data_IF_715308107971
#
_entry.id   IF_715308107971
#
_cell.length_a   1.000
_cell.length_b   1.000
_cell.length_c   1.000
_cell.angle_alpha   90.00
_cell.angle_beta   90.00
_cell.angle_gamma   90.00
#
_symmetry.space_group_name_H-M   'P 1'
#
loop_
_entity.id
_entity.type
_entity.pdbx_description
1 polymer ?
#
# COMPACT_ATOMS: atom_id res chain seq x y z
N UNK A 1 43.69 8.75 -3.99
CA UNK A 1 42.93 8.10 -3.23
C UNK A 1 42.15 7.32 -3.54
N UNK A 2 41.67 6.18 -2.67
CA UNK A 2 41.11 5.48 -3.04
C UNK A 2 39.86 4.73 -4.34
N UNK A 3 40.60 4.29 -5.26
CA UNK A 3 40.12 2.98 -6.08
C UNK A 3 40.57 1.60 -5.19
N UNK A 4 41.83 1.60 -4.27
CA UNK A 4 41.43 0.53 -3.82
C UNK A 4 41.20 0.13 -2.51
N UNK A 5 40.63 1.42 -2.08
CA UNK A 5 39.39 1.17 -0.99
C UNK A 5 38.45 0.95 -0.90
N UNK A 6 37.70 1.53 -2.36
CA UNK A 6 36.45 1.35 -2.67
C UNK A 6 36.72 -0.28 -3.35
N UNK A 7 36.98 -0.44 -3.93
CA UNK A 7 37.28 -1.98 -4.25
C UNK A 7 37.23 -2.71 -3.34
N UNK A 8 38.11 -2.74 -1.95
CA UNK A 8 37.80 -3.63 -1.22
C UNK A 8 36.77 -3.35 -0.67
N UNK A 9 35.79 -2.16 -0.17
CA UNK A 9 34.50 -2.04 0.55
C UNK A 9 33.56 -3.02 -0.68
N UNK A 10 33.95 -2.93 -1.83
CA UNK A 10 33.22 -3.70 -2.74
C UNK A 10 33.10 -5.05 -2.19
N UNK A 11 34.56 -5.41 -2.69
CA UNK A 11 34.64 -7.34 -2.31
C UNK A 11 34.45 -7.56 -0.99
N UNK A 12 34.26 -6.69 0.25
CA UNK A 12 33.64 -7.37 1.53
C UNK A 12 32.49 -6.79 1.55
N UNK A 13 31.85 -6.21 0.95
CA UNK A 13 30.10 -6.09 0.54
C UNK A 13 29.90 -7.31 -0.03
N UNK A 14 30.23 -7.80 -0.86
CA UNK A 14 30.11 -8.81 -1.89
C UNK A 14 30.12 -10.42 -1.48
N UNK A 15 31.00 -10.33 -0.21
CA UNK A 15 30.85 -11.52 0.41
C UNK A 15 29.72 -11.52 1.69
N UNK A 16 29.51 -10.31 2.11
CA UNK A 16 28.07 -10.14 2.79
C UNK A 16 26.97 -10.17 2.05
N UNK A 17 26.46 -9.81 0.59
CA UNK A 17 25.96 -10.06 -0.35
C UNK A 17 25.85 -11.29 -0.89
N UNK A 18 26.61 -12.27 -0.96
CA UNK A 18 26.45 -14.05 -1.20
C UNK A 18 25.63 -14.60 -0.21
N UNK A 19 25.75 -13.86 1.19
CA UNK A 19 25.38 -14.92 2.42
C UNK A 19 23.55 -14.33 2.27
N UNK A 20 22.53 -13.64 1.91
CA UNK A 20 21.80 -13.06 1.97
C UNK A 20 20.68 -14.04 1.33
N UNK A 21 19.49 -14.32 2.52
CA UNK A 21 18.61 -14.79 1.25
C UNK A 21 18.00 -14.20 0.09
N UNK A 22 16.98 -15.04 -0.18
CA UNK A 22 15.88 -14.03 -1.20
C UNK A 22 15.02 -12.94 -0.76
N UNK A 23 14.54 -12.76 0.21
CA UNK A 23 13.73 -11.83 0.95
C UNK A 23 14.78 -10.56 1.08
N UNK A 24 15.73 -10.84 1.54
CA UNK A 24 16.87 -9.59 1.89
C UNK A 24 17.19 -9.38 0.89
N UNK A 25 17.20 -9.81 -0.19
CA UNK A 25 18.13 -9.57 -1.55
C UNK A 25 16.95 -8.58 -2.37
N UNK A 26 15.77 -9.07 -2.60
CA UNK A 26 14.44 -8.28 -2.71
C UNK A 26 14.53 -6.80 -2.07
N UNK A 27 14.52 -6.78 -0.89
CA UNK A 27 14.16 -5.75 -0.21
C UNK A 27 15.54 -4.80 -0.70
N UNK A 28 16.65 -4.75 -0.74
CA UNK A 28 17.37 -4.44 -1.07
C UNK A 28 17.96 -3.79 -2.23
N UNK A 29 17.13 -4.62 -3.63
CA UNK A 29 16.85 -4.66 -5.04
C UNK A 29 15.58 -3.23 -4.87
N UNK A 30 14.71 -3.31 -3.72
CA UNK A 30 13.77 -2.63 -3.99
C UNK A 30 13.80 -0.68 -3.10
N UNK A 31 15.12 -0.97 -2.23
CA UNK A 31 15.41 0.21 -2.07
C UNK A 31 16.68 0.93 -3.12
N UNK A 32 17.29 -0.12 -3.57
CA UNK A 32 17.84 0.54 -4.83
C UNK A 32 17.31 1.47 -5.67
N UNK A 33 15.96 0.46 -6.16
CA UNK A 33 15.52 0.84 -7.26
C UNK A 33 14.33 2.62 -6.70
N UNK A 34 14.28 2.71 -5.37
CA UNK A 34 13.47 3.96 -4.91
C UNK A 34 14.75 5.09 -4.95
N UNK A 35 15.99 4.64 -4.72
CA UNK A 35 16.70 5.86 -4.85
C UNK A 35 17.61 5.67 -6.28
N UNK A 36 16.98 5.08 -6.94
CA UNK A 36 17.93 5.52 -8.44
C UNK A 36 19.32 4.95 -8.73
N UNK A 37 19.46 3.84 -7.78
CA UNK A 37 20.80 3.04 -7.60
C UNK A 37 21.49 2.52 -8.54
N UNK A 38 21.40 2.74 -9.84
CA UNK A 38 21.74 2.04 -10.94
C UNK A 38 22.89 0.98 -10.55
N UNK A 39 24.43 1.38 -10.20
CA UNK A 39 25.69 0.84 -10.03
C UNK A 39 25.18 0.07 -9.08
N UNK A 40 24.36 0.21 -7.77
CA UNK A 40 24.04 -0.68 -7.04
C UNK A 40 22.97 -2.24 -7.24
N UNK A 41 22.28 -1.92 -8.37
CA UNK A 41 21.48 -2.82 -8.65
C UNK A 41 22.54 -3.62 -9.68
N UNK A 42 23.44 -3.45 -10.28
CA UNK A 42 23.99 -4.05 -11.02
C UNK A 42 25.09 -4.66 -9.87
N UNK A 43 25.57 -4.39 -9.36
CA UNK A 43 26.28 -4.95 -7.63
C UNK A 43 25.52 -6.07 -7.57
N UNK A 44 23.96 -5.94 -7.30
CA UNK A 44 23.37 -6.84 -6.54
C UNK A 44 23.10 -8.13 -7.60
N UNK A 45 22.84 -7.70 -8.72
CA UNK A 45 22.77 -8.87 -9.59
C UNK A 45 23.77 -9.72 -9.73
N UNK A 46 24.83 -8.71 -10.07
CA UNK A 46 26.50 -9.94 -10.18
C UNK A 46 26.55 -10.36 -8.85
N UNK A 47 26.71 -10.12 -8.15
CA UNK A 47 26.76 -10.67 -6.52
C UNK A 47 26.04 -11.65 -5.44
N UNK A 48 24.95 -12.09 -6.68
CA UNK A 48 23.33 -12.91 -6.29
C UNK A 48 23.63 -14.31 -6.23
N UNK A 49 23.60 -15.16 -5.30
CA UNK A 49 24.59 -16.70 -5.07
C UNK A 49 23.75 -17.78 -6.42
N UNK A 50 24.37 -17.40 -7.20
CA UNK A 50 23.58 -18.70 -8.73
C UNK A 50 23.60 -20.00 -8.30
N UNK A 51 24.48 -20.43 -7.75
CA UNK A 51 24.64 -21.58 -6.86
C UNK A 51 23.72 -22.02 -5.55
N UNK A 52 23.15 -21.16 -5.08
CA UNK A 52 22.05 -21.53 -3.90
C UNK A 52 20.67 -21.42 -4.45
N UNK A 53 20.60 -20.53 -5.76
CA UNK A 53 19.39 -20.85 -6.52
C UNK A 53 19.49 -21.33 -7.74
N UNK A 54 18.60 -22.85 -8.32
CA UNK A 54 19.18 -23.67 -9.00
C UNK A 54 18.52 -22.99 -10.47
N UNK A 55 19.24 -22.79 -11.45
CA UNK A 55 18.58 -22.37 -12.69
C UNK A 55 18.56 -20.79 -12.96
N UNK A 56 19.54 -20.28 -13.97
CA UNK A 56 19.53 -18.68 -13.81
C UNK A 56 18.55 -17.85 -13.44
N UNK A 57 18.43 -17.65 -12.48
CA UNK A 57 17.56 -16.64 -11.45
C UNK A 57 16.93 -15.98 -12.16
N UNK A 58 15.58 -16.82 -12.45
CA UNK A 58 14.42 -16.46 -12.88
C UNK A 58 13.40 -16.33 -11.64
N UNK A 59 13.78 -16.22 -10.21
CA UNK A 59 13.56 -16.48 -9.04
C UNK A 59 13.75 -14.87 -8.51
N UNK A 60 14.68 -14.67 -8.26
CA UNK A 60 15.34 -13.40 -8.12
C UNK A 60 14.49 -12.35 -8.69
N UNK A 61 14.72 -12.60 -10.40
CA UNK A 61 14.51 -11.43 -11.54
C UNK A 61 13.00 -11.07 -11.77
N UNK A 62 12.12 -12.48 -11.12
CA UNK A 62 10.90 -12.53 -11.31
C UNK A 62 10.48 -11.69 -9.80
N UNK A 63 11.14 -11.91 -8.56
CA UNK A 63 10.35 -11.68 -7.58
C UNK A 63 10.63 -10.30 -7.85
N UNK A 64 11.45 -9.66 -7.82
CA UNK A 64 11.53 -8.08 -8.55
C UNK A 64 10.50 -7.37 -9.12
N UNK A 65 10.30 -7.76 -10.22
CA UNK A 65 9.09 -7.80 -11.56
C UNK A 65 7.40 -7.57 -10.61
N UNK A 66 7.53 -8.98 -10.23
CA UNK A 66 6.10 -9.11 -9.46
C UNK A 66 5.87 -7.85 -8.44
N UNK A 67 7.24 -8.24 -7.22
CA UNK A 67 6.80 -7.38 -6.52
C UNK A 67 6.83 -5.30 -7.25
N UNK A 68 7.23 -4.79 -8.47
CA UNK A 68 7.13 -3.93 -8.74
C UNK A 68 5.56 -4.10 -9.73
N UNK A 69 5.01 -5.16 -10.10
CA UNK A 69 4.10 -5.16 -10.77
C UNK A 69 2.69 -4.64 -9.50
N UNK A 70 2.85 -5.59 -8.47
CA UNK A 70 1.90 -5.28 -6.93
C UNK A 70 1.75 -3.85 -6.71
N UNK A 71 3.19 -3.34 -7.10
CA UNK A 71 3.39 -1.85 -6.38
C UNK A 71 2.84 -0.93 -7.39
N UNK A 72 2.31 -1.10 -8.53
CA UNK A 72 1.71 -0.45 -10.04
C UNK A 72 -0.11 -1.05 -9.28
N UNK A 73 -0.19 -1.75 -9.18
CA UNK A 73 -1.65 -2.01 -8.72
C UNK A 73 -2.04 -1.44 -7.34
N UNK A 74 -0.85 -1.77 -6.31
CA UNK A 74 -1.03 -0.87 -4.84
C UNK A 74 -1.81 0.28 -5.36
N UNK A 75 -0.81 1.41 -6.29
CA UNK A 75 -1.12 1.88 -6.45
C UNK A 75 -2.15 3.21 -7.14
N UNK A 76 -2.53 2.25 -7.62
CA UNK A 76 -4.19 2.12 -8.76
C UNK A 76 -5.13 2.42 -8.09
N UNK A 77 -4.97 1.13 -6.98
CA UNK A 77 -6.26 0.94 -6.40
C UNK A 77 -6.25 1.85 -5.05
N UNK A 78 -4.94 2.18 -4.73
CA UNK A 78 -5.31 3.50 -3.71
C UNK A 78 -5.48 4.82 -4.65
N UNK A 79 -4.83 4.97 -5.40
CA UNK A 79 -5.30 6.69 -6.49
C UNK A 79 -6.87 6.39 -7.29
N UNK A 80 -7.05 4.98 -7.15
CA UNK A 80 -8.37 4.89 -7.66
C UNK A 80 -9.44 5.38 -6.68
N UNK A 81 -9.34 4.71 -5.65
CA UNK A 81 -10.26 4.47 -4.58
C UNK A 81 -10.40 6.08 -3.91
N UNK A 82 -9.32 6.91 -3.79
CA UNK A 82 -9.03 7.75 -3.32
C UNK A 82 -9.44 9.14 -4.12
N UNK A 83 -9.35 9.17 -5.87
CA UNK A 83 -9.93 9.94 -6.35
C UNK A 83 -11.76 9.85 -6.53
N UNK A 84 -12.26 8.89 -6.03
CA UNK A 84 -13.99 8.32 -6.13
C UNK A 84 -14.33 8.94 -4.57
N UNK A 85 -13.50 8.81 -3.44
CA UNK A 85 -13.43 9.07 -2.08
C UNK A 85 -14.03 11.17 -1.92
N UNK A 86 -12.95 11.82 -3.16
CA UNK A 86 -12.88 13.12 -3.46
C UNK A 86 -14.08 13.38 -3.95
N UNK A 87 -14.11 12.64 -5.24
CA UNK A 87 -15.15 13.54 -5.92
C UNK A 87 -16.27 13.32 -5.69
N UNK A 88 -16.89 12.21 -4.59
CA UNK A 88 -18.35 11.97 -4.17
C UNK A 88 -18.14 13.08 -2.75
N UNK A 89 -17.02 13.06 -1.96
CA UNK A 89 -16.72 14.10 -0.59
C UNK A 89 -17.30 15.94 -1.51
N UNK A 90 -16.42 16.14 -2.38
CA UNK A 90 -16.65 17.67 -3.58
C UNK A 90 -18.18 17.59 -3.98
N UNK A 91 -18.89 16.65 -4.45
CA UNK A 91 -20.14 16.19 -4.62
C UNK A 91 -21.27 16.45 -3.67
N UNK A 92 -20.90 16.09 -2.29
CA UNK A 92 -21.87 16.34 -1.45
C UNK A 92 -21.76 17.39 -0.78
N UNK A 93 -20.25 18.11 -0.58
CA UNK A 93 -20.14 19.76 -0.07
C UNK A 93 -21.00 20.44 -1.23
N UNK A 94 -20.50 20.33 -2.61
CA UNK A 94 -21.48 21.20 -3.86
C UNK A 94 -22.73 21.31 -3.15
N UNK A 95 -23.63 19.70 -3.52
CA UNK A 95 -24.88 20.21 -3.20
C UNK A 95 -25.07 20.67 -2.30
N UNK A 96 -24.45 20.33 -0.84
CA UNK A 96 -25.09 21.18 0.66
C UNK A 96 -25.08 22.81 0.36
N UNK A 97 -23.98 22.86 -0.10
CA UNK A 97 -23.79 24.44 -0.41
C UNK A 97 -24.78 25.42 -1.44
N UNK A 98 -25.67 24.41 -2.58
CA UNK A 98 -26.54 24.82 -3.26
C UNK A 98 -28.06 25.15 -1.97
N UNK A 99 -27.89 23.42 -1.69
CA UNK A 99 -29.45 23.50 -0.69
C UNK A 99 -29.48 24.42 0.52
N UNK A 100 -28.24 24.84 1.22
CA UNK A 100 -28.56 25.75 2.37
C UNK A 100 -28.54 27.54 1.65
N UNK A 101 -28.57 27.75 0.26
CA UNK A 101 -29.16 28.76 -0.30
C UNK A 101 -30.28 28.72 -0.63
N UNK A 102 -30.74 27.39 -0.80
CA UNK A 102 -32.59 27.38 -1.07
C UNK A 102 -33.52 27.36 0.08
N UNK A 103 -34.01 28.58 0.14
CA UNK A 103 -34.58 28.88 1.51
C UNK A 103 -36.16 27.90 1.75
N UNK A 104 -35.83 26.30 0.96
CA UNK A 104 -36.58 25.24 0.57
C UNK A 104 -36.70 24.24 1.53
N UNK A 105 -37.53 23.74 2.36
CA UNK A 105 -36.82 22.57 3.59
C UNK A 105 -36.94 21.76 2.66
N UNK A 106 -35.82 20.81 2.51
CA UNK A 106 -35.21 19.47 1.84
C UNK A 106 -36.74 18.68 1.77
N UNK A 107 -37.16 17.64 0.87
CA UNK A 107 -38.03 16.84 0.84
C UNK A 107 -37.48 15.61 0.88
N UNK A 108 -38.44 14.34 1.41
CA UNK A 108 -37.63 13.19 1.66
C UNK A 108 -36.84 12.46 1.12
N UNK A 109 -36.87 12.58 -0.51
CA UNK A 109 -36.20 12.14 -1.32
C UNK A 109 -34.50 12.69 -1.28
N UNK A 110 -34.83 14.20 -0.78
CA UNK A 110 -33.45 14.67 -1.51
C UNK A 110 -32.80 14.30 0.41
N UNK A 111 -33.17 14.04 1.44
CA UNK A 111 -32.88 13.77 2.93
C UNK A 111 -31.97 11.84 2.44
N UNK A 112 -33.37 11.61 1.85
CA UNK A 112 -32.97 9.71 0.94
C UNK A 112 -31.33 9.99 0.42
N UNK A 113 -31.65 10.62 -0.80
CA UNK A 113 -30.05 10.43 -1.57
C UNK A 113 -29.26 10.84 -0.62
N UNK A 114 -29.12 12.18 0.15
CA UNK A 114 -28.21 13.02 1.19
C UNK A 114 -27.54 11.93 1.93
N UNK A 115 -28.58 10.50 2.84
CA UNK A 115 -27.99 9.57 3.40
C UNK A 115 -27.31 8.68 1.96
N UNK A 116 -27.63 8.05 1.27
CA UNK A 116 -26.78 7.38 0.41
C UNK A 116 -25.87 7.52 0.31
N UNK A 117 -25.56 9.16 -0.19
CA UNK A 117 -24.06 9.53 0.04
C UNK A 117 -23.20 9.46 0.97
N UNK A 118 -23.89 9.88 2.03
CA UNK A 118 -23.07 9.72 3.20
C UNK A 118 -22.63 7.94 3.50
N UNK A 119 -23.30 7.83 3.01
CA UNK A 119 -23.20 5.67 3.25
C UNK A 119 -22.10 5.67 2.09
N UNK A 120 -22.03 5.96 1.18
CA UNK A 120 -20.93 5.95 0.10
C UNK A 120 -19.75 6.52 -0.03
N UNK A 121 -19.65 7.88 0.71
CA UNK A 121 -18.39 8.01 1.32
C UNK A 121 -17.80 7.25 2.46
N UNK A 122 -18.46 6.61 3.64
CA UNK A 122 -18.11 6.05 4.55
C UNK A 122 -17.29 4.41 3.91
N UNK A 123 -18.31 4.08 3.43
CA UNK A 123 -17.23 2.78 2.30
C UNK A 123 -16.25 2.73 1.38
N UNK A 124 -16.48 4.12 0.89
CA UNK A 124 -15.02 4.50 -0.03
C UNK A 124 -13.83 4.81 0.84
N UNK A 125 -14.26 5.37 2.05
CA UNK A 125 -13.17 5.45 2.90
C UNK A 125 -12.80 4.36 4.08
N UNK A 126 -13.64 3.41 3.85
CA UNK A 126 -13.16 2.40 4.77
C UNK A 126 -12.32 1.19 3.76
N UNK A 127 -12.82 1.35 2.69
CA UNK A 127 -11.53 0.74 1.48
C UNK A 127 -10.71 0.86 1.49
N UNK A 128 -10.72 2.30 1.15
CA UNK A 128 -8.99 3.31 1.21
C UNK A 128 -8.13 2.91 2.49
N UNK A 129 -8.52 3.24 3.54
CA UNK A 129 -8.27 2.83 5.36
C UNK A 129 -7.34 1.14 4.93
N UNK A 130 -8.54 0.38 4.50
CA UNK A 130 -8.30 -1.25 4.44
C UNK A 130 -7.46 -1.73 3.63
N UNK A 131 -7.51 -0.99 2.41
CA UNK A 131 -5.93 -1.00 1.43
C UNK A 131 -4.77 -0.46 1.50
N UNK A 132 -4.96 0.42 2.07
CA UNK A 132 -3.55 1.23 2.51
C UNK A 132 -2.82 0.36 3.93
N UNK A 133 -3.30 0.45 4.82
CA UNK A 133 -3.02 -0.53 6.13
C UNK A 133 -2.46 -1.94 5.38
N UNK A 134 -3.17 -2.87 4.53
CA UNK A 134 -2.76 -3.71 4.29
C UNK A 134 -1.69 -3.88 3.22
N UNK A 135 -1.31 -2.53 1.96
CA UNK A 135 -0.33 -2.80 1.44
C UNK A 135 0.89 -2.36 2.48
N UNK A 136 0.65 -1.73 3.68
CA UNK A 136 1.42 -1.56 4.55
C UNK A 136 1.77 -2.57 5.16
N UNK A 137 1.30 -3.75 5.63
CA UNK A 137 1.46 -4.71 6.23
C UNK A 137 2.01 -5.58 5.05
N UNK A 138 1.78 -5.76 3.89
CA UNK A 138 2.61 -6.29 2.49
C UNK A 138 3.69 -6.22 2.99
N UNK A 139 4.13 -4.64 2.54
CA UNK A 139 5.29 -4.40 2.22
C UNK A 139 6.47 -4.45 3.63
N UNK A 140 6.12 -4.46 4.39
CA UNK A 140 6.85 -4.55 6.02
C UNK A 140 7.38 -6.32 5.73
N UNK A 141 5.80 -6.88 5.65
CA UNK A 141 6.13 -8.46 6.13
C UNK A 141 6.60 -9.12 5.39
N UNK A 142 6.23 -9.14 3.71
CA UNK A 142 6.33 -9.83 3.01
C UNK A 142 7.55 -9.10 1.73
N UNK A 143 7.87 -7.94 1.74
CA UNK A 143 8.86 -7.17 0.97
C UNK A 143 10.36 -6.87 1.16
N UNK A 144 9.91 -7.09 2.98
CA UNK A 144 10.63 -6.09 4.01
C UNK A 144 11.61 -4.56 3.74
N UNK A 145 10.45 -4.40 3.35
CA UNK A 145 10.58 -2.50 2.88
C UNK A 145 9.19 -1.74 3.31
N UNK A 146 9.63 -0.77 3.68
CA UNK A 146 8.23 0.41 3.81
C UNK A 146 7.57 0.34 3.09
N UNK A 147 5.78 0.69 2.50
CA UNK A 147 4.97 0.99 1.98
C UNK A 147 6.08 2.34 0.91
N UNK A 148 6.60 3.65 2.03
CA UNK A 148 6.98 4.53 1.40
C UNK A 148 8.09 3.97 0.17
N UNK A 149 9.25 3.38 0.79
CA UNK A 149 10.47 2.92 0.11
C UNK A 149 9.91 2.05 -1.66
N UNK A 150 8.71 1.15 -1.07
CA UNK A 150 8.35 0.43 -2.05
C UNK A 150 7.19 0.90 -3.24
N UNK A 151 6.69 2.15 -2.83
CA UNK A 151 5.70 3.15 -3.76
C UNK A 151 7.03 4.23 -4.41
N UNK A 152 8.38 4.11 -4.18
CA UNK A 152 9.00 5.07 -4.28
C UNK A 152 9.56 4.89 -6.03
N UNK A 153 9.51 3.16 -6.06
CA UNK A 153 9.64 2.92 -7.58
C UNK A 153 8.88 3.01 -8.39
N UNK A 154 7.70 3.93 -7.77
CA UNK A 154 6.57 4.06 -9.45
C UNK A 154 6.99 6.00 -9.52
N UNK A 155 7.16 6.39 -10.48
CA UNK A 155 7.14 7.74 -10.51
C UNK A 155 5.94 8.25 -9.41
N UNK A 156 4.74 8.05 -9.66
CA UNK A 156 3.89 9.10 -8.76
C UNK A 156 3.65 8.51 -7.32
N UNK A 157 4.02 7.50 -7.13
CA UNK A 157 4.25 6.83 -6.14
C UNK A 157 4.36 7.51 -4.49
N UNK A 158 4.87 7.85 -4.34
CA UNK A 158 5.18 9.46 -3.08
C UNK A 158 4.46 10.15 -3.08
N UNK A 159 3.41 11.08 -4.22
CA UNK A 159 2.87 11.80 -4.21
C UNK A 159 1.09 10.91 -4.23
N UNK A 160 0.54 9.47 -4.49
CA UNK A 160 -0.58 8.98 -4.25
C UNK A 160 -0.50 8.61 -3.14
N UNK A 161 0.78 8.34 -2.14
CA UNK A 161 0.59 7.77 -1.04
C UNK A 161 0.32 9.41 0.07
N UNK A 162 1.33 10.19 -0.45
CA UNK A 162 1.29 11.34 0.43
C UNK A 162 -0.14 12.04 0.65
N UNK A 163 -1.26 12.06 -0.56
CA UNK A 163 -2.81 12.32 -0.49
C UNK A 163 -3.51 11.76 0.19
N UNK A 164 -3.09 10.04 0.33
CA UNK A 164 -3.91 9.18 0.83
C UNK A 164 -3.51 9.22 2.50
N UNK A 165 -2.41 9.58 3.04
CA UNK A 165 -2.04 10.25 4.40
C UNK A 165 -2.98 11.22 4.77
N UNK A 166 -3.30 12.66 3.83
CA UNK A 166 -3.40 13.50 4.02
C UNK A 166 -5.44 13.35 4.06
N UNK A 167 -6.11 12.33 4.02
CA UNK A 167 -7.54 11.63 4.26
C UNK A 167 -7.39 11.37 5.54
N UNK A 168 -6.33 10.56 5.76
CA UNK A 168 -6.41 10.01 7.61
C UNK A 168 -6.26 10.81 8.33
N UNK A 169 -5.74 12.08 8.02
CA UNK A 169 -5.28 13.15 9.01
C UNK A 169 -6.84 13.51 9.90
N UNK A 170 -7.92 13.37 9.10
CA UNK A 170 -9.31 12.94 9.87
C UNK A 170 -9.71 12.02 10.52
N UNK A 171 -9.15 12.19 11.70
CA UNK A 171 -10.14 11.02 12.97
C UNK A 171 -11.15 10.95 12.41
N UNK A 172 -12.34 11.90 11.88
CA UNK A 172 -13.80 11.78 12.32
C UNK A 172 -14.13 10.62 11.16
N UNK A 173 -13.33 10.75 10.01
CA UNK A 173 -13.81 9.42 8.87
C UNK A 173 -13.15 8.12 9.53
N UNK A 174 -11.99 7.98 10.21
CA UNK A 174 -11.80 6.62 10.92
C UNK A 174 -12.47 5.99 11.73
N UNK A 175 -12.83 7.21 12.95
CA UNK A 175 -14.19 6.74 13.84
C UNK A 175 -14.98 6.16 12.86
N UNK A 176 -16.29 6.93 12.14
CA UNK A 176 -17.31 7.11 11.22
C UNK A 176 -17.23 5.35 10.97
N UNK A 177 -15.69 5.36 9.89
CA UNK A 177 -16.06 3.67 8.75
C UNK A 177 -15.72 2.76 10.15
N UNK A 178 -15.12 2.43 11.28
CA UNK A 178 -14.83 2.03 11.97
C UNK A 178 -16.45 1.41 12.78
N UNK A 179 -17.02 2.68 13.35
CA UNK A 179 -18.51 1.90 13.23
C UNK A 179 -19.73 1.39 12.63
N UNK A 180 -19.08 1.82 11.36
CA UNK A 180 -19.68 1.01 9.67
C UNK A 180 -19.17 -0.41 10.14
N UNK A 181 -18.63 -1.36 10.51
CA UNK A 181 -17.77 -2.45 10.71
C UNK A 181 -18.84 -3.15 11.69
N UNK A 182 -19.36 -2.49 12.44
CA UNK A 182 -19.88 -2.88 13.73
C UNK A 182 -21.50 -2.51 13.81
N UNK A 183 -22.23 -2.51 12.82
CA UNK A 183 -23.70 -2.03 12.85
C UNK A 183 -24.46 -3.45 13.64
N UNK A 184 -24.66 -2.47 14.67
CA UNK A 184 -25.92 -2.98 15.66
C UNK A 184 -25.95 -2.29 17.16
N UNK A 185 -25.93 -3.13 17.93
CA UNK A 185 -25.49 -2.66 19.35
C UNK A 185 -24.50 -3.48 20.10
N UNK A 186 -23.50 -3.53 18.91
CA UNK A 186 -21.92 -3.75 20.13
C UNK A 186 -21.08 -2.50 20.42
N UNK A 187 -21.09 -2.49 21.82
CA UNK A 187 -20.58 -1.51 22.32
C UNK A 187 -18.78 -2.21 22.13
N UNK A 188 -18.07 -0.26 21.59
CA UNK A 188 -16.37 -0.57 21.92
C UNK A 188 -15.82 -1.46 22.75
N UNK A 189 -14.97 -2.13 22.52
CA UNK A 189 -14.17 -2.62 23.25
C UNK A 189 -14.92 -3.75 23.48
N UNK A 190 -16.05 -4.50 23.41
CA UNK A 190 -16.63 -5.92 23.62
C UNK A 190 -15.51 -7.11 22.43
N UNK A 191 -15.38 -8.08 22.81
CA UNK A 191 -14.85 -9.42 21.98
C UNK A 191 -15.54 -8.87 20.72
N UNK A 192 -16.11 -8.81 19.98
CA UNK A 192 -17.16 -8.99 19.37
C UNK A 192 -17.21 -7.32 18.59
N UNK A 193 -15.98 -6.79 18.78
CA UNK A 193 -15.98 -5.42 18.05
C UNK A 193 -15.26 -5.55 17.34
N UNK A 194 -15.33 -5.42 15.73
CA UNK A 194 -14.43 -5.61 14.24
C UNK A 194 -13.74 -4.10 13.91
N UNK A 195 -12.19 -3.93 14.55
CA UNK A 195 -11.69 -2.67 13.87
C UNK A 195 -10.89 -2.67 12.55
N UNK A 196 -10.94 -1.62 12.25
CA UNK A 196 -10.21 -1.56 10.03
C UNK A 196 -9.40 -2.17 10.55
N UNK A 197 -8.37 -2.25 11.75
CA UNK A 197 -6.95 -2.88 11.27
C UNK A 197 -7.34 -4.62 11.18
N UNK A 198 -8.17 -5.18 12.18
CA UNK A 198 -8.90 -6.68 11.49
C UNK A 198 -9.10 -6.64 10.14
N UNK A 199 -9.64 -5.97 9.45
CA UNK A 199 -10.30 -5.82 8.06
C UNK A 199 -9.05 -5.92 7.38
N UNK A 200 -7.91 -5.11 7.56
CA UNK A 200 -7.09 -4.58 6.29
C UNK A 200 -6.00 -6.05 6.81
N UNK A 201 -6.58 -6.81 8.35
CA UNK A 201 -5.31 -7.81 8.32
C UNK A 201 -5.66 -8.79 7.74
N UNK A 202 -7.22 -9.10 6.89
CA UNK A 202 -7.99 -10.02 6.25
C UNK A 202 -7.52 -9.74 4.98
N UNK A 203 -7.63 -8.77 4.99
CA UNK A 203 -6.89 -8.17 2.66
C UNK A 203 -6.03 -8.38 2.59
N UNK A 204 -4.96 -8.06 3.70
CA UNK A 204 -3.07 -8.16 3.93
C UNK A 204 -2.72 -9.76 3.70
N UNK A 205 -3.92 -10.92 4.55
CA UNK A 205 -3.58 -12.16 4.08
C UNK A 205 -4.07 -12.96 2.77
N UNK A 206 -5.63 -12.24 1.98
CA UNK A 206 -5.32 -12.12 0.39
C UNK A 206 -4.55 -11.54 -0.14
N UNK A 207 -3.65 -10.84 -0.11
CA UNK A 207 -2.64 -10.16 -0.85
C UNK A 207 -1.15 -11.04 -0.55
N UNK A 208 -1.03 -11.66 0.56
CA UNK A 208 0.06 -13.03 0.69
C UNK A 208 -0.05 -14.10 0.07
N UNK A 209 -0.93 -14.24 -0.11
CA UNK A 209 -1.49 -15.48 -0.44
C UNK A 209 -1.51 -15.81 -2.13
N UNK A 210 -2.11 -13.75 -2.59
CA UNK A 210 -1.39 -14.05 -4.25
C UNK A 210 -0.08 -13.60 -4.67
N UNK A 211 0.75 -13.41 -3.76
CA UNK A 211 2.13 -13.10 -3.56
C UNK A 211 2.67 -14.73 -4.03
N UNK A 212 1.99 -15.14 -2.68
CA UNK A 212 2.80 -17.12 -2.89
C UNK A 212 2.34 -18.22 -3.75
N UNK A 213 0.98 -17.99 -4.94
CA UNK A 213 0.36 -18.18 -6.16
C UNK A 213 1.39 -17.54 -6.92
N UNK A 214 2.24 -16.02 -7.03
CA UNK A 214 2.66 -15.59 -7.92
C UNK A 214 4.09 -16.23 -8.27
N UNK A 215 4.56 -16.28 -6.45
CA UNK A 215 5.96 -16.72 -6.52
C UNK A 215 6.07 -17.73 -5.90
N UNK A 216 5.50 -18.92 -6.73
CA UNK A 216 5.52 -20.27 -6.14
C UNK A 216 6.84 -20.60 -5.76
N UNK A 217 7.40 -21.65 -4.41
CA UNK A 217 8.48 -22.52 -4.32
C UNK A 217 9.50 -22.76 -5.12
N UNK A 218 10.41 -22.04 -5.43
CA UNK A 218 11.23 -22.18 -6.82
C UNK A 218 12.69 -22.94 -6.01
#
# INVERSE_FOLDING_TARGET
MNTHHIEREIEAHRLILEELSPDEHLGLFLEGVADDRDDWLETLRTTCPRHRYQMADHAYTERGRIALLFCHHALSDLHTTLLSFELERQSQHARWAIDLHSNEKPSDETLERAAERAERLRVLFGDLYVQYHAYEQFAEAVLGVSLETWSETHPDGGSVLGAVREVFEDDYWVELATEDCNEGEVEPGNDSWVTLEEVAAIRYEALRMMWEDAVPDL
#
